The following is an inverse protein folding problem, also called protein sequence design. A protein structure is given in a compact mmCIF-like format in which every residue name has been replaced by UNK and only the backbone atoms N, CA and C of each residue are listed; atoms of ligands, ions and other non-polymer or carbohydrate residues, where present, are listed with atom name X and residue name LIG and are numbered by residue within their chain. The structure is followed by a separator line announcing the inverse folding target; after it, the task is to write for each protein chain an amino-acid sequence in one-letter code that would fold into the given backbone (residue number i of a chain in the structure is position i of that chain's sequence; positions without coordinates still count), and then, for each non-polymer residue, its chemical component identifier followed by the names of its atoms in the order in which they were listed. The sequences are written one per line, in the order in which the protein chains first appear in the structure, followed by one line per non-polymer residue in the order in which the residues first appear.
data_IF_644049610960
#
_entry.id   IF_644049610960
#
_cell.length_a   1.000
_cell.length_b   1.000
_cell.length_c   1.000
_cell.angle_alpha   90.00
_cell.angle_beta   90.00
_cell.angle_gamma   90.00
#
_symmetry.space_group_name_H-M   'P 1'
#
loop_
_entity.id
_entity.type
_entity.pdbx_description
1 polymer ?
#
# COMPACT_ATOMS: atom_id res chain seq x y z
N UNK A 1 8.67 -0.64 -9.15
CA UNK A 1 7.20 -1.37 -9.56
C UNK A 1 7.43 -2.11 -10.69
N UNK A 2 8.16 -1.64 -11.95
CA UNK A 2 8.02 -2.01 -13.24
C UNK A 2 8.49 -3.52 -12.89
N UNK A 3 9.08 -3.97 -12.37
CA UNK A 3 9.33 -5.64 -12.01
C UNK A 3 8.46 -6.62 -11.49
N UNK A 4 7.45 -5.78 -10.79
CA UNK A 4 6.28 -6.39 -10.00
C UNK A 4 5.00 -6.25 -11.00
N UNK A 5 5.02 -5.11 -12.21
CA UNK A 5 3.69 -5.16 -12.94
C UNK A 5 4.65 -5.55 -14.01
N UNK A 6 5.51 -6.58 -14.37
CA UNK A 6 6.63 -7.86 -14.86
C UNK A 6 5.90 -8.68 -14.65
N UNK A 7 5.91 -9.44 -13.47
CA UNK A 7 5.76 -10.08 -12.58
C UNK A 7 4.07 -10.97 -12.70
N UNK A 8 3.36 -9.82 -12.94
CA UNK A 8 2.07 -10.43 -13.28
C UNK A 8 1.76 -9.75 -14.06
N UNK A 9 2.10 -9.89 -15.19
CA UNK A 9 1.88 -9.48 -16.76
C UNK A 9 0.64 -8.20 -16.71
N UNK A 10 0.82 -7.06 -15.75
CA UNK A 10 0.51 -6.17 -15.72
C UNK A 10 0.94 -4.42 -16.51
N UNK A 11 1.95 -4.66 -16.96
CA UNK A 11 2.83 -3.61 -17.68
C UNK A 11 1.84 -3.12 -18.99
N UNK A 12 1.32 -1.24 -18.96
CA UNK A 12 0.25 -1.39 -19.75
C UNK A 12 1.19 -0.98 -21.22
N UNK A 13 1.76 -1.85 -21.64
CA UNK A 13 2.46 -2.19 -23.14
C UNK A 13 2.11 -1.89 -24.01
N UNK A 14 2.20 -1.71 -25.24
CA UNK A 14 1.01 -1.53 -26.44
C UNK A 14 0.23 -3.26 -26.54
N UNK A 15 1.24 -4.52 -26.45
CA UNK A 15 0.73 -5.47 -26.94
C UNK A 15 -0.66 -5.47 -26.11
N UNK A 16 -0.59 -5.17 -24.63
CA UNK A 16 -1.67 -5.27 -23.86
C UNK A 16 -2.90 -4.32 -23.77
N UNK A 17 -2.26 -2.99 -24.12
CA UNK A 17 -3.42 -2.17 -24.79
C UNK A 17 -3.61 -2.54 -26.54
N UNK A 18 -3.22 -3.23 -27.38
CA UNK A 18 -4.02 -3.68 -28.63
C UNK A 18 -5.07 -4.99 -27.52
N UNK A 19 -5.02 -5.61 -26.61
CA UNK A 19 -5.99 -6.92 -26.16
C UNK A 19 -7.09 -5.90 -25.50
N UNK A 20 -6.99 -4.77 -25.20
CA UNK A 20 -7.80 -3.70 -24.02
C UNK A 20 -8.74 -2.96 -25.48
N UNK A 21 -8.42 -2.85 -26.92
CA UNK A 21 -8.88 -2.00 -27.73
C UNK A 21 -8.43 -0.55 -27.49
N UNK A 22 -7.56 0.01 -27.19
CA UNK A 22 -7.12 0.82 -26.68
C UNK A 22 -6.18 1.97 -27.74
N UNK A 23 -5.39 0.60 -28.16
CA UNK A 23 -3.82 1.44 -29.72
C UNK A 23 -4.74 0.20 -31.02
N UNK A 24 -4.10 0.48 -31.85
CA UNK A 24 -4.62 -0.45 -33.48
C UNK A 24 -3.18 -0.61 -33.68
N UNK A 25 -1.71 -0.42 -33.42
CA UNK A 25 -0.65 -0.74 -33.95
C UNK A 25 -0.03 -1.28 -32.32
N UNK A 26 0.66 -2.72 -32.51
CA UNK A 26 1.23 -2.96 -31.73
C UNK A 26 3.05 -3.03 -31.56
N UNK A 27 3.43 -2.36 -32.22
CA UNK A 27 4.85 -2.17 -32.51
C UNK A 27 5.57 -1.66 -31.43
N UNK A 28 6.90 -1.97 -31.12
CA UNK A 28 7.67 -1.55 -30.55
C UNK A 28 7.79 0.03 -30.33
N UNK A 29 7.46 0.55 -29.13
CA UNK A 29 7.91 2.59 -28.92
C UNK A 29 9.12 2.53 -29.28
N UNK A 30 10.66 1.58 -28.69
CA UNK A 30 11.81 1.98 -28.85
C UNK A 30 12.15 1.80 -30.56
N UNK A 31 12.27 0.44 -30.91
CA UNK A 31 12.73 0.05 -32.17
C UNK A 31 11.75 0.70 -33.24
N UNK A 32 10.20 0.78 -32.84
CA UNK A 32 9.73 0.75 -33.86
C UNK A 32 9.48 -0.54 -34.96
N UNK A 33 10.01 -1.33 -35.29
CA UNK A 33 10.39 -2.52 -36.28
C UNK A 33 9.43 -3.92 -35.77
N UNK A 34 9.43 -4.52 -34.64
CA UNK A 34 8.87 -5.55 -33.86
C UNK A 34 7.33 -5.10 -32.96
N UNK A 35 7.08 -6.47 -32.84
CA UNK A 35 5.74 -6.47 -32.32
C UNK A 35 6.22 -6.07 -30.26
N UNK A 36 5.74 -4.89 -29.38
CA UNK A 36 6.45 -4.66 -28.07
C UNK A 36 5.29 -5.86 -26.92
N UNK A 37 6.03 -7.09 -27.45
CA UNK A 37 5.45 -7.75 -26.07
C UNK A 37 6.81 -7.69 -24.90
N UNK A 38 6.36 -7.99 -24.19
CA UNK A 38 7.28 -7.56 -22.48
C UNK A 38 8.77 -7.70 -22.53
N UNK A 39 9.06 -9.21 -23.29
CA UNK A 39 10.20 -10.02 -23.81
C UNK A 39 11.12 -8.98 -24.69
N UNK A 40 10.17 -8.26 -25.85
CA UNK A 40 11.03 -7.48 -26.56
C UNK A 40 11.40 -6.23 -26.13
N UNK A 41 10.21 -5.30 -25.52
CA UNK A 41 10.50 -4.06 -25.13
C UNK A 41 11.79 -3.81 -24.02
N UNK A 42 12.00 -5.22 -23.20
CA UNK A 42 13.50 -5.02 -22.27
C UNK A 42 14.34 -5.95 -22.16
N UNK A 43 14.46 -7.04 -23.76
CA UNK A 43 15.35 -7.64 -23.84
C UNK A 43 15.49 -8.14 -24.99
N UNK A 44 14.95 -7.75 -25.93
CA UNK A 44 15.27 -8.24 -27.41
C UNK A 44 15.21 -6.32 -28.38
N UNK A 45 15.01 -5.95 -27.98
CA UNK A 45 14.62 -4.61 -28.71
C UNK A 45 15.83 -4.08 -28.88
N UNK A 46 16.96 -3.87 -29.49
CA UNK A 46 17.99 -3.30 -29.92
C UNK A 46 18.23 -1.93 -29.38
N UNK A 47 17.41 -1.25 -29.06
CA UNK A 47 17.82 0.23 -28.47
C UNK A 47 17.86 -0.64 -26.60
N UNK A 48 17.05 -1.43 -25.73
CA UNK A 48 17.04 -2.06 -24.87
C UNK A 48 18.59 -2.92 -24.62
N UNK A 49 18.96 -3.75 -25.71
CA UNK A 49 19.79 -4.99 -25.64
C UNK A 49 20.71 -3.90 -25.36
N UNK A 50 21.20 -2.66 -25.89
CA UNK A 50 22.42 -1.98 -26.31
C UNK A 50 22.94 -0.77 -24.88
N UNK A 51 21.52 -0.56 -24.22
CA UNK A 51 21.11 0.01 -23.23
C UNK A 51 22.13 -0.67 -21.68
N UNK A 52 21.16 -2.33 -21.77
CA UNK A 52 21.65 -2.92 -20.80
C UNK A 52 23.28 -3.68 -21.01
N UNK A 53 23.77 -3.24 -22.05
CA UNK A 53 25.26 -3.74 -22.06
C UNK A 53 26.08 -2.90 -21.64
N UNK A 54 25.84 -1.78 -22.05
CA UNK A 54 26.22 -0.43 -21.62
C UNK A 54 26.29 -0.15 -20.24
N UNK A 55 25.11 -0.61 -19.34
CA UNK A 55 24.93 -0.43 -18.06
C UNK A 55 25.71 -1.95 -17.50
N UNK A 56 25.87 -3.00 -18.15
CA UNK A 56 26.34 -3.72 -17.19
C UNK A 56 27.74 -4.03 -17.47
N UNK A 57 28.67 -3.30 -18.54
CA UNK A 57 29.94 -2.76 -18.43
C UNK A 57 30.09 -1.58 -17.81
N UNK A 58 29.39 -0.62 -17.75
CA UNK A 58 29.61 0.14 -16.20
C UNK A 58 29.67 -0.14 -15.11
N UNK A 59 28.90 -1.65 -14.87
CA UNK A 59 28.90 -2.35 -13.26
C UNK A 59 29.79 -2.97 -13.37
N UNK A 60 30.89 -3.37 -14.22
CA UNK A 60 31.95 -4.68 -14.46
C UNK A 60 31.56 -6.06 -14.82
N UNK A 61 30.13 -5.68 -15.31
CA UNK A 61 29.83 -7.00 -15.71
C UNK A 61 29.81 -7.42 -17.04
N UNK A 62 30.24 -8.55 -17.40
CA UNK A 62 30.40 -9.02 -18.94
C UNK A 62 29.36 -10.03 -18.93
N UNK A 63 28.01 -9.92 -18.95
CA UNK A 63 26.54 -10.79 -20.26
C UNK A 63 26.19 -9.98 -20.59
N UNK A 64 25.59 -10.94 -21.43
CA UNK A 64 24.39 -10.11 -22.54
C UNK A 64 23.32 -10.14 -21.59
N UNK A 65 21.84 -9.59 -22.08
CA UNK A 65 20.95 -9.85 -21.86
C UNK A 65 20.53 -11.53 -22.22
N UNK A 66 19.29 -12.05 -21.12
CA UNK A 66 19.07 -13.13 -21.40
C UNK A 66 17.84 -12.86 -21.23
N UNK A 67 16.75 -14.63 -21.48
CA UNK A 67 15.34 -14.66 -20.81
C UNK A 67 15.06 -13.74 -19.33
N UNK A 68 13.79 -13.47 -19.19
CA UNK A 68 13.79 -13.22 -17.51
C UNK A 68 14.33 -14.27 -16.71
N UNK A 69 13.59 -15.60 -16.95
CA UNK A 69 13.86 -16.67 -15.83
C UNK A 69 15.30 -16.66 -15.54
N UNK A 70 16.14 -16.76 -16.80
CA UNK A 70 17.72 -16.74 -16.51
C UNK A 70 18.73 -15.21 -16.03
N UNK A 71 17.63 -14.43 -16.34
CA UNK A 71 17.99 -13.40 -15.34
C UNK A 71 18.18 -13.17 -13.93
N UNK A 72 16.25 -13.79 -13.54
CA UNK A 72 16.17 -13.77 -12.21
C UNK A 72 16.95 -14.82 -11.43
N UNK A 73 17.43 -16.14 -11.52
CA UNK A 73 18.18 -16.68 -11.47
C UNK A 73 19.26 -16.44 -11.10
N UNK A 74 19.93 -16.05 -11.87
CA UNK A 74 21.55 -15.13 -12.07
C UNK A 74 21.64 -14.32 -10.79
N UNK A 75 19.96 -13.52 -10.78
CA UNK A 75 20.25 -12.51 -9.51
C UNK A 75 20.47 -12.95 -8.64
N UNK A 76 19.49 -13.95 -8.11
CA UNK A 76 18.94 -14.49 -6.81
C UNK A 76 20.64 -15.62 -6.57
N UNK A 77 20.98 -15.79 -7.41
CA UNK A 77 22.41 -16.61 -6.98
C UNK A 77 23.83 -15.46 -6.97
N UNK A 78 23.56 -14.55 -7.89
CA UNK A 78 25.16 -13.61 -7.64
C UNK A 78 25.05 -12.53 -6.88
N UNK A 79 23.10 -11.95 -6.62
CA UNK A 79 23.35 -11.00 -5.55
C UNK A 79 23.58 -11.25 -4.19
N UNK A 80 24.92 -10.75 -3.65
CA UNK A 80 25.10 -10.71 -2.32
C UNK A 80 25.37 -9.73 -1.71
N UNK A 81 24.41 -9.54 -0.50
CA UNK A 81 25.08 -8.10 0.70
C UNK A 81 23.84 -8.17 1.64
N UNK A 82 24.08 -7.45 2.88
CA UNK A 82 22.90 -7.11 3.86
C UNK A 82 21.79 -6.46 3.42
N UNK A 83 20.46 -6.58 3.68
CA UNK A 83 18.86 -5.75 3.38
C UNK A 83 19.85 -4.37 3.63
N UNK A 84 19.65 -3.03 3.25
CA UNK A 84 19.82 -1.99 3.51
C UNK A 84 18.68 -1.46 4.52
N UNK A 85 19.33 -0.23 5.54
CA UNK A 85 18.39 -0.67 6.96
C UNK A 85 17.17 0.22 6.36
N UNK A 86 16.64 0.40 5.46
CA UNK A 86 15.19 1.24 5.00
C UNK A 86 14.19 -0.24 4.41
N UNK A 87 15.03 -1.69 4.30
CA UNK A 87 14.00 -2.50 3.34
C UNK A 87 13.75 -3.19 4.86
N UNK A 88 12.22 -3.01 5.20
CA UNK A 88 11.88 -3.45 6.22
C UNK A 88 11.30 -4.95 5.47
N UNK A 89 10.88 -5.07 4.77
CA UNK A 89 10.37 -6.32 4.09
C UNK A 89 11.38 -7.36 4.04
N UNK A 90 12.51 -7.05 4.58
CA UNK A 90 13.45 -8.52 4.46
C UNK A 90 13.35 -9.12 6.07
N UNK A 91 12.70 -8.04 7.15
CA UNK A 91 12.86 -8.93 8.47
C UNK A 91 11.31 -9.37 8.31
N UNK A 92 10.44 -9.04 7.51
CA UNK A 92 9.18 -9.57 7.22
C UNK A 92 9.25 -11.13 7.08
N UNK A 93 10.10 -11.42 6.18
CA UNK A 93 10.22 -12.22 5.17
C UNK A 93 10.68 -13.36 6.24
N UNK A 94 11.41 -12.89 6.55
CA UNK A 94 11.79 -14.25 8.22
C UNK A 94 11.30 -14.21 9.25
N UNK A 95 10.06 -13.16 9.55
CA UNK A 95 9.05 -13.66 10.59
C UNK A 95 8.08 -14.62 9.72
N UNK A 96 7.30 -14.11 8.72
CA UNK A 96 6.23 -14.72 7.91
C UNK A 96 6.61 -15.88 7.35
N UNK A 97 8.02 -16.36 7.10
CA UNK A 97 8.64 -17.64 6.70
C UNK A 97 8.82 -18.54 7.90
N UNK A 98 9.11 -18.20 9.13
CA UNK A 98 9.18 -18.99 10.10
C UNK A 98 8.03 -20.12 9.83
N UNK A 99 8.80 -21.33 10.29
CA UNK A 99 7.46 -22.31 10.21
C UNK A 99 6.17 -22.92 10.97
N UNK A 100 6.19 -22.20 11.92
CA UNK A 100 4.93 -22.03 12.98
C UNK A 100 4.33 -20.61 12.33
N UNK A 101 4.48 -19.68 11.62
CA UNK A 101 3.95 -18.57 11.23
C UNK A 101 2.98 -19.02 9.40
N UNK A 102 3.67 -20.02 8.84
CA UNK A 102 3.05 -20.65 7.97
C UNK A 102 2.22 -21.32 8.19
N UNK A 103 1.81 -22.34 8.93
CA UNK A 103 1.43 -23.37 9.45
C UNK A 103 -0.30 -22.44 10.23
N UNK A 104 0.27 -21.53 10.90
CA UNK A 104 -0.82 -20.57 10.92
C UNK A 104 -2.01 -19.80 10.15
N UNK A 105 -1.21 -19.75 8.91
CA UNK A 105 -2.07 -18.56 7.44
C UNK A 105 -2.38 -17.88 7.82
N UNK A 106 -1.47 -16.36 8.24
CA UNK A 106 -2.24 -15.25 9.11
C UNK A 106 -2.87 -14.21 7.84
N UNK A 107 -3.52 -13.80 8.10
CA UNK A 107 -4.54 -13.01 7.40
C UNK A 107 -4.47 -11.66 7.95
N UNK A 108 -4.53 -10.59 6.73
CA UNK A 108 -4.43 -9.40 6.74
C UNK A 108 -5.75 -8.55 6.19
N UNK A 109 -6.16 -7.64 6.83
CA UNK A 109 -6.87 -6.98 6.17
C UNK A 109 -6.29 -5.56 7.10
N UNK A 110 -6.66 -4.70 5.87
CA UNK A 110 -5.73 -3.13 6.57
C UNK A 110 -6.86 -1.66 5.68
N UNK A 111 -7.17 -1.21 6.42
CA UNK A 111 -7.98 -0.25 6.40
C UNK A 111 -7.04 1.22 6.02
N UNK A 112 -6.82 1.96 5.15
CA UNK A 112 -6.00 2.66 5.14
C UNK A 112 -6.48 3.92 4.92
N UNK A 113 -6.70 5.06 5.48
CA UNK A 113 -7.28 6.17 5.59
C UNK A 113 -6.31 7.45 5.27
N UNK A 114 -6.25 8.50 4.56
CA UNK A 114 -5.92 9.28 3.91
C UNK A 114 -6.72 10.32 3.74
N UNK A 115 -5.63 11.51 3.81
CA UNK A 115 -6.57 12.95 3.58
C UNK A 115 -5.62 13.59 2.52
N UNK A 116 -6.86 14.43 1.01
CA UNK A 116 -6.62 15.02 0.39
C UNK A 116 -6.29 16.34 -0.01
N UNK A 117 -5.04 16.78 -0.30
CA UNK A 117 -4.47 18.27 -0.01
C UNK A 117 -4.53 18.91 -1.41
N UNK A 118 -5.03 20.26 -1.36
CA UNK A 118 -4.28 21.27 -2.24
C UNK A 118 -3.27 21.19 -2.74
N UNK A 119 -3.04 21.31 -3.85
CA UNK A 119 -1.33 21.15 -4.92
C UNK A 119 -0.69 22.44 -4.29
N UNK A 120 -0.70 24.23 -3.70
CA UNK A 120 -0.93 24.89 -3.26
C UNK A 120 -1.16 25.31 -1.79
N UNK A 121 0.24 25.45 -1.01
CA UNK A 121 -0.49 25.96 0.54
C UNK A 121 -0.82 24.76 1.54
N UNK A 122 -0.75 23.30 0.89
CA UNK A 122 -1.00 22.32 1.92
C UNK A 122 -2.20 22.02 2.82
N UNK A 123 -3.28 23.10 2.41
CA UNK A 123 -4.43 23.07 2.95
C UNK A 123 -5.39 21.60 2.18
N UNK A 124 -6.18 21.26 2.91
CA UNK A 124 -7.13 20.18 2.50
C UNK A 124 -8.26 20.81 1.09
N UNK A 125 -8.37 19.63 0.53
CA UNK A 125 -8.92 20.06 -0.45
C UNK A 125 -10.14 20.38 -0.68
N UNK A 126 -10.25 21.58 -1.61
CA UNK A 126 -11.93 22.07 -1.27
C UNK A 126 -12.40 22.32 -0.10
N UNK A 127 -11.42 22.80 0.93
CA UNK A 127 -11.44 23.95 2.18
C UNK A 127 -11.53 25.19 1.87
N UNK A 128 -12.28 25.90 2.49
CA UNK A 128 -11.67 27.66 1.96
C UNK A 128 -10.31 28.18 2.51
N UNK A 129 -10.38 28.51 1.84
CA UNK A 129 -8.66 29.28 1.78
C UNK A 129 -8.84 30.40 3.18
N UNK A 130 -7.59 29.90 3.63
CA UNK A 130 -7.62 30.28 5.34
C UNK A 130 -8.84 30.08 6.20
N UNK A 131 -9.75 28.92 6.13
CA UNK A 131 -10.92 28.82 6.59
C UNK A 131 -11.07 27.55 6.85
N UNK A 132 -12.49 27.00 7.61
CA UNK A 132 -12.73 25.46 7.96
C UNK A 132 -14.01 25.41 6.86
N UNK A 133 -14.49 24.10 6.80
CA UNK A 133 -16.00 24.08 6.15
C UNK A 133 -16.35 23.73 7.74
N UNK A 134 -17.98 23.11 7.33
CA UNK A 134 -18.93 23.15 8.54
C UNK A 134 -18.03 22.09 9.62
N UNK A 135 -18.91 21.82 10.59
CA UNK A 135 -18.76 21.13 12.07
C UNK A 135 -18.25 19.65 11.41
N UNK A 136 -17.61 18.77 11.28
CA UNK A 136 -17.70 17.08 11.05
C UNK A 136 -18.78 16.94 11.34
N UNK A 137 -19.78 15.75 10.60
CA UNK A 137 -20.97 14.89 11.10
C UNK A 137 -21.36 14.50 9.48
N UNK A 138 -21.65 15.95 8.42
CA UNK A 138 -22.39 15.35 7.20
C UNK A 138 -20.89 14.45 6.14
N UNK A 139 -19.86 14.43 6.79
CA UNK A 139 -19.45 14.09 5.26
C UNK A 139 -18.67 12.57 5.41
N UNK A 140 -18.94 11.80 6.64
CA UNK A 140 -18.65 10.48 6.64
C UNK A 140 -19.61 9.64 5.40
N UNK A 141 -19.48 8.74 4.94
CA UNK A 141 -20.15 8.21 3.58
C UNK A 141 -21.55 9.32 2.96
N UNK A 142 -20.91 10.47 2.93
CA UNK A 142 -21.59 11.74 2.24
C UNK A 142 -21.68 11.75 0.72
N UNK A 143 -22.93 12.10 0.45
CA UNK A 143 -23.11 12.64 -1.47
C UNK A 143 -23.32 13.81 -1.31
N UNK A 144 -22.75 14.59 -1.82
CA UNK A 144 -23.33 16.15 -1.99
C UNK A 144 -21.62 16.67 -3.05
N UNK A 145 -22.24 17.68 -3.23
CA UNK A 145 -20.72 18.73 -4.03
C UNK A 145 -19.98 19.13 -2.70
N UNK A 146 -20.98 19.50 -1.82
CA UNK A 146 -20.73 20.25 -0.58
C UNK A 146 -20.47 19.23 0.96
N UNK A 147 -20.03 18.02 0.75
CA UNK A 147 -19.77 17.20 1.29
C UNK A 147 -18.83 15.45 0.93
N UNK A 148 -18.48 15.76 -0.11
CA UNK A 148 -17.93 14.66 -0.81
C UNK A 148 -16.61 14.99 -1.79
N UNK A 149 -15.76 16.03 -1.44
CA UNK A 149 -14.34 16.85 -2.07
C UNK A 149 -13.54 15.34 -2.55
N UNK A 150 -13.32 15.43 -3.84
CA UNK A 150 -12.17 14.30 -4.53
C UNK A 150 -12.52 13.57 -4.76
N UNK A 151 -13.99 12.61 -5.07
CA UNK A 151 -14.42 11.74 -5.24
C UNK A 151 -13.95 11.31 -6.43
N UNK A 152 -13.29 11.67 -7.63
CA UNK A 152 -12.90 11.40 -8.77
C UNK A 152 -11.72 10.63 -8.89
N UNK A 153 -10.72 11.58 -7.82
CA UNK A 153 -9.15 10.76 -7.69
C UNK A 153 -10.01 9.16 -6.81
N UNK A 154 -10.36 8.98 -5.97
CA UNK A 154 -11.49 7.68 -4.95
C UNK A 154 -11.74 7.07 -6.09
N UNK A 155 -12.84 6.95 -7.00
CA UNK A 155 -13.25 6.25 -7.92
C UNK A 155 -12.19 6.20 -8.66
N UNK A 156 -11.13 6.61 -9.19
CA UNK A 156 -10.02 5.84 -10.37
C UNK A 156 -9.54 5.73 -9.59
N UNK A 157 -8.59 5.68 -8.30
CA UNK A 157 -7.81 4.94 -7.47
C UNK A 157 -8.33 3.43 -7.40
N UNK A 158 -9.73 3.28 -7.07
CA UNK A 158 -10.38 1.98 -6.73
C UNK A 158 -10.15 0.88 -7.68
N UNK A 159 -10.95 1.88 -9.21
CA UNK A 159 -9.88 1.13 -10.32
C UNK A 159 -9.16 1.08 -10.68
N UNK A 160 -8.30 1.66 -10.73
CA UNK A 160 -7.30 1.41 -10.80
C UNK A 160 -5.86 0.31 -10.18
N UNK A 161 -6.59 0.01 -9.04
CA UNK A 161 -6.14 -1.19 -8.09
C UNK A 161 -6.76 -2.37 -8.21
N UNK A 162 -8.26 -2.29 -8.52
CA UNK A 162 -8.95 -3.79 -9.45
C UNK A 162 -7.87 -3.83 -10.61
N UNK A 163 -7.85 -3.00 -11.20
CA UNK A 163 -6.90 -3.57 -12.87
C UNK A 163 -5.28 -3.97 -12.34
N UNK A 164 -5.02 -3.55 -11.04
CA UNK A 164 -3.56 -4.24 -11.05
C UNK A 164 -3.55 -5.46 -10.37
N UNK A 165 -4.67 -5.72 -9.71
CA UNK A 165 -5.07 -7.30 -9.57
C UNK A 165 -4.58 -6.93 -7.67
N UNK A 166 -4.71 -5.67 -6.83
CA UNK A 166 -5.03 -5.36 -5.81
C UNK A 166 -6.35 -6.07 -5.17
N UNK A 167 -6.42 -6.94 -4.06
CA UNK A 167 -7.36 -7.52 -3.47
C UNK A 167 -8.17 -6.20 -2.67
N UNK A 168 -8.05 -4.93 -3.05
CA UNK A 168 -9.37 -4.10 -2.39
C UNK A 168 -10.27 -4.63 -2.59
N UNK A 169 -10.99 -4.09 -1.01
CA UNK A 169 -11.67 -4.87 -1.23
C UNK A 169 -13.38 -3.82 -0.70
N UNK A 170 -12.82 -2.28 -0.47
CA UNK A 170 -13.76 -1.29 -0.31
C UNK A 170 -13.23 0.59 -0.17
N UNK A 171 -14.01 1.20 -0.30
CA UNK A 171 -13.77 2.54 -0.17
C UNK A 171 -14.82 3.35 0.27
N UNK A 172 -14.76 4.31 1.61
CA UNK A 172 -15.69 5.64 1.74
C UNK A 172 -14.77 6.11 1.97
N UNK A 173 -15.79 7.47 2.09
CA UNK A 173 -15.43 8.98 2.35
C UNK A 173 -15.54 8.81 4.21
N UNK A 174 -14.46 9.98 4.80
CA UNK A 174 -13.90 9.84 6.16
C UNK A 174 -14.83 10.99 6.97
N UNK A 175 -14.94 11.09 8.31
CA UNK A 175 -15.46 12.24 9.37
C UNK A 175 -15.19 13.20 8.80
N UNK A 176 -13.88 13.64 8.49
CA UNK A 176 -13.06 14.57 7.89
C UNK A 176 -13.18 15.04 6.85
N UNK A 177 -13.96 16.35 6.42
CA UNK A 177 -14.32 16.94 5.06
C UNK A 177 -12.58 16.30 4.34
N UNK A 178 -12.50 15.95 3.09
CA UNK A 178 -11.65 15.50 2.06
C UNK A 178 -10.62 14.08 2.73
N UNK A 179 -11.18 13.63 4.11
CA UNK A 179 -10.49 12.48 4.31
C UNK A 179 -11.12 11.25 3.65
N UNK A 180 -10.43 10.36 2.99
CA UNK A 180 -11.07 9.18 2.62
C UNK A 180 -10.42 7.85 2.82
N UNK A 181 -10.85 6.55 3.35
CA UNK A 181 -10.78 5.18 3.02
C UNK A 181 -10.74 4.40 2.14
N UNK A 182 -9.22 3.47 1.90
CA UNK A 182 -9.58 2.34 1.58
C UNK A 182 -9.22 1.15 2.05
N UNK A 183 -9.79 0.09 1.82
CA UNK A 183 -9.57 -1.24 2.82
C UNK A 183 -8.90 -2.14 1.54
N UNK A 184 -8.00 -3.21 1.67
CA UNK A 184 -7.48 -4.51 0.83
C UNK A 184 -7.55 -5.20 2.05
N UNK A 185 -7.55 -6.43 1.05
CA UNK A 185 -7.91 -7.80 1.79
C UNK A 185 -8.81 -8.85 1.63
N UNK A 186 -9.07 -10.02 2.93
CA UNK A 186 -8.02 -10.48 3.56
C UNK A 186 -6.53 -10.37 2.37
N UNK A 187 -5.68 -10.64 3.19
CA UNK A 187 -4.09 -11.02 2.37
C UNK A 187 -3.25 -11.61 3.27
N UNK A 188 -2.44 -12.93 2.56
CA UNK A 188 -1.96 -14.10 3.25
C UNK A 188 -0.41 -13.69 3.48
N UNK A 189 0.04 -13.28 5.01
CA UNK A 189 1.13 -12.75 5.35
C UNK A 189 2.17 -12.14 4.26
N UNK A 190 3.36 -11.85 3.52
CA UNK A 190 3.85 -11.02 2.95
C UNK A 190 3.17 -10.07 2.12
N UNK A 191 2.06 -10.97 1.37
CA UNK A 191 1.00 -10.04 0.59
C UNK A 191 0.77 -8.87 1.07
N UNK A 192 0.42 -8.48 2.01
CA UNK A 192 -0.35 -7.45 2.68
C UNK A 192 0.56 -6.44 2.46
N UNK A 193 1.70 -6.53 2.94
CA UNK A 193 2.69 -5.40 2.78
C UNK A 193 2.82 -4.67 1.18
N UNK A 194 3.23 -5.79 0.61
CA UNK A 194 3.48 -4.83 -1.14
C UNK A 194 1.95 -4.73 -1.40
N UNK A 195 0.82 -5.32 -1.27
CA UNK A 195 -0.45 -5.11 -1.78
C UNK A 195 -0.95 -3.27 -1.37
N UNK A 196 -0.32 -2.78 -0.22
CA UNK A 196 -0.57 -1.65 0.85
C UNK A 196 0.61 -0.74 0.18
N UNK A 197 1.86 -1.10 -0.08
CA UNK A 197 2.68 0.00 -0.77
C UNK A 197 2.56 0.51 -2.32
N UNK A 198 1.65 -0.63 -2.87
CA UNK A 198 1.08 -0.54 -4.44
C UNK A 198 0.20 0.63 -4.39
N UNK A 199 -0.87 -0.35 -3.41
CA UNK A 199 -2.27 1.35 -3.28
C UNK A 199 -1.88 2.11 -3.08
N UNK A 200 -0.46 2.49 -2.52
CA UNK A 200 -0.47 3.86 -1.73
C UNK A 200 0.12 4.24 -3.32
N UNK A 201 1.26 3.66 -4.20
CA UNK A 201 2.05 4.14 -4.69
C UNK A 201 0.99 4.81 -6.06
N UNK A 202 0.01 3.63 -6.45
CA UNK A 202 -0.93 4.03 -7.43
C UNK A 202 -2.07 5.22 -7.24
N UNK A 203 -2.12 5.76 -5.42
CA UNK A 203 -3.04 6.83 -5.08
C UNK A 203 -2.27 8.20 -5.05
N UNK A 204 -0.35 7.86 -4.77
CA UNK A 204 0.05 9.33 -5.48
C UNK A 204 0.61 9.21 -6.68
N UNK A 205 0.18 8.57 -7.48
CA UNK A 205 0.57 8.62 -8.80
C UNK A 205 -0.63 9.15 -9.89
N UNK A 206 -2.19 8.73 -9.25
CA UNK A 206 -3.58 9.30 -9.22
C UNK A 206 -3.50 11.28 -9.29
N UNK A 207 -2.98 11.88 -7.75
CA UNK A 207 -3.03 12.46 -6.90
C UNK A 207 -1.98 13.25 -8.23
N UNK A 208 -0.98 13.01 -8.29
CA UNK A 208 0.08 14.08 -9.18
C UNK A 208 -0.63 15.08 -9.81
N UNK A 209 -1.78 14.74 -11.00
CA UNK A 209 -2.87 15.61 -11.90
C UNK A 209 -3.37 16.53 -11.26
N UNK A 210 -4.04 16.00 -9.99
CA UNK A 210 -5.14 16.68 -9.10
C UNK A 210 -4.91 17.52 -7.60
N UNK A 211 -3.87 16.92 -6.72
CA UNK A 211 -3.88 17.44 -5.70
C UNK A 211 -2.41 16.90 -4.56
N UNK A 212 -2.52 16.53 -3.66
CA UNK A 212 -1.26 16.18 -2.88
C UNK A 212 -2.41 15.71 -2.04
N UNK A 213 -1.04 14.15 -1.72
CA UNK A 213 -2.21 13.49 -0.52
C UNK A 213 -1.33 13.47 1.09
N UNK A 214 -2.04 13.58 2.21
CA UNK A 214 -1.77 13.30 3.56
C UNK A 214 -1.46 12.12 3.93
N UNK A 215 -0.36 11.23 4.77
CA UNK A 215 -0.43 9.90 5.29
C UNK A 215 -0.20 10.38 6.88
N UNK A 216 0.01 11.79 7.23
CA UNK A 216 -0.17 12.22 8.64
C UNK A 216 -1.03 11.40 9.29
N UNK A 217 -0.99 11.00 10.05
CA UNK A 217 -2.11 10.95 11.18
C UNK A 217 -2.77 11.62 12.15
N UNK A 218 -1.85 12.94 11.78
CA UNK A 218 -3.57 14.55 12.38
C UNK A 218 -2.88 15.46 11.58
N UNK A 219 -3.28 15.27 10.39
CA UNK A 219 -3.25 16.48 9.23
C UNK A 219 -3.47 18.21 9.38
N UNK A 220 -4.62 17.94 10.18
CA UNK A 220 -4.93 19.38 10.64
C UNK A 220 -5.69 18.94 12.37
N UNK A 221 -4.76 20.23 12.88
CA UNK A 221 -4.82 20.47 14.36
C UNK A 221 -5.88 20.81 14.81
N UNK A 222 -6.40 20.14 15.87
CA UNK A 222 -7.88 20.35 16.54
C UNK A 222 -8.48 19.12 16.68
N UNK A 223 -9.70 19.64 16.78
CA UNK A 223 -10.61 18.98 16.64
C UNK A 223 -11.54 18.00 15.07
N UNK A 224 -10.57 17.96 14.09
CA UNK A 224 -10.93 17.10 13.18
C UNK A 224 -10.00 16.00 13.55
N UNK A 225 -10.49 14.80 12.60
CA UNK A 225 -10.29 13.35 12.89
C UNK A 225 -9.09 13.11 12.09
N UNK A 226 -8.11 12.02 13.33
CA UNK A 226 -6.75 11.67 12.72
C UNK A 226 -7.29 10.15 11.42
N UNK A 227 -6.45 9.38 11.60
CA UNK A 227 -6.02 8.60 10.19
C UNK A 227 -5.31 6.85 11.17
N UNK A 228 -6.37 6.42 10.92
CA UNK A 228 -5.86 4.93 11.83
C UNK A 228 -5.48 3.51 10.52
N UNK A 229 -5.09 2.18 10.82
CA UNK A 229 -5.14 1.09 10.15
C UNK A 229 -5.28 0.14 11.15
N UNK A 230 -5.74 -1.01 10.90
CA UNK A 230 -6.74 -2.28 11.86
C UNK A 230 -6.44 -3.68 12.53
N UNK A 231 -5.99 -3.86 13.12
CA UNK A 231 -5.92 -5.67 13.56
C UNK A 231 -5.75 -6.20 15.36
N UNK A 232 -6.02 -6.54 16.30
CA UNK A 232 -5.88 -6.63 17.17
C UNK A 232 -6.20 -8.25 18.12
N UNK A 233 -5.16 -8.50 19.30
CA UNK A 233 -5.24 -9.95 20.21
C UNK A 233 -4.76 -9.68 21.80
N UNK A 234 -5.11 -10.46 22.94
CA UNK A 234 -4.55 -10.50 23.94
C UNK A 234 -3.46 -10.11 24.45
N UNK A 235 -2.49 -10.98 23.31
CA UNK A 235 -0.86 -11.03 23.45
C UNK A 235 -0.24 -9.65 23.02
N UNK A 236 -1.15 -8.73 22.76
CA UNK A 236 -0.56 -8.13 22.22
C UNK A 236 -0.52 -7.05 23.35
N UNK A 237 -1.61 -6.96 24.64
CA UNK A 237 -1.26 -6.18 25.48
C UNK A 237 0.25 -5.87 26.47
N UNK A 238 0.68 -7.85 26.21
CA UNK A 238 2.20 -7.80 26.64
C UNK A 238 3.12 -7.30 26.03
N UNK A 239 2.59 -6.51 24.87
CA UNK A 239 3.57 -5.78 23.99
C UNK A 239 3.36 -4.60 23.25
N UNK A 240 2.53 -4.04 24.16
CA UNK A 240 1.88 -2.46 23.83
C UNK A 240 3.09 -1.29 23.42
N UNK A 241 3.76 -0.95 23.97
CA UNK A 241 5.14 -0.22 23.69
C UNK A 241 5.64 -0.44 23.11
N UNK A 242 5.90 -1.67 22.54
CA UNK A 242 6.82 -2.23 21.44
C UNK A 242 6.05 -1.72 20.13
N UNK A 243 5.03 -2.12 20.05
CA UNK A 243 3.89 -2.08 18.93
C UNK A 243 3.51 -0.38 18.92
N UNK A 244 3.29 0.33 20.04
CA UNK A 244 3.38 2.04 19.95
C UNK A 244 4.33 2.15 18.69
N UNK A 245 5.45 1.62 19.51
CA UNK A 245 6.56 2.23 19.03
C UNK A 245 6.89 1.76 17.61
N UNK A 246 6.31 0.60 16.72
CA UNK A 246 6.54 0.77 15.68
C UNK A 246 5.11 1.28 14.49
N UNK A 247 4.36 1.72 15.22
CA UNK A 247 2.84 1.82 14.38
C UNK A 247 2.98 3.28 13.91
N UNK A 248 3.92 3.77 13.27
CA UNK A 248 4.06 4.92 12.09
C UNK A 248 4.21 6.40 13.60
N UNK A 249 5.08 7.32 12.54
CA UNK A 249 5.82 8.43 13.46
C UNK A 249 4.40 9.57 13.54
N UNK A 250 4.65 10.30 15.31
CA UNK A 250 3.87 11.67 15.43
C UNK A 250 2.58 10.44 15.55
N UNK A 251 2.06 9.36 15.79
CA UNK A 251 0.96 9.18 16.05
C UNK A 251 0.74 9.26 17.83
N UNK A 252 1.49 9.76 18.67
CA UNK A 252 0.77 10.49 19.77
C UNK A 252 -0.17 12.25 19.68
N UNK A 253 -0.33 12.71 18.37
CA UNK A 253 -1.04 13.92 17.82
C UNK A 253 -2.68 13.36 17.67
N UNK A 254 -2.51 11.57 17.30
CA UNK A 254 -3.82 11.06 16.95
C UNK A 254 -4.80 10.26 17.86
N UNK A 255 -3.63 9.42 18.84
CA UNK A 255 -3.98 8.64 20.08
C UNK A 255 -4.44 9.49 21.22
N UNK A 256 -5.49 10.77 21.10
CA UNK A 256 -5.13 11.15 22.26
C UNK A 256 -6.94 11.13 23.07
N UNK A 257 -6.35 10.09 24.64
CA UNK A 257 -7.38 10.13 25.19
C UNK A 257 -7.35 9.02 26.21
N UNK A 258 -7.99 8.85 27.36
CA UNK A 258 -8.68 7.29 27.83
C UNK A 258 -9.29 6.66 27.63
N UNK A 259 -9.61 5.40 27.41
CA UNK A 259 -10.60 4.54 26.82
C UNK A 259 -12.01 4.20 27.53
N UNK A 260 -12.76 5.06 26.24
CA UNK A 260 -13.86 3.90 26.36
C UNK A 260 -14.60 4.46 24.81
N UNK A 261 -15.58 3.52 24.08
CA UNK A 261 -15.42 3.89 22.32
C UNK A 261 -14.28 4.03 21.40
N UNK A 262 -13.37 4.63 22.72
CA UNK A 262 -11.61 4.47 21.72
C UNK A 262 -10.78 3.71 22.47
N UNK A 263 -11.09 2.39 22.27
CA UNK A 263 -10.01 1.46 22.56
C UNK A 263 -9.73 1.19 21.16
N UNK A 264 -8.50 0.17 21.59
CA UNK A 264 -7.18 0.58 20.32
C UNK A 264 -7.48 -1.31 20.44
N UNK A 265 -8.54 -2.22 21.22
CA UNK A 265 -9.00 -3.24 20.42
C UNK A 265 -10.44 -3.45 19.89
N UNK A 266 -11.02 -4.14 19.21
CA UNK A 266 -11.93 -4.52 18.56
C UNK A 266 -12.37 -5.69 18.02
N UNK A 267 -13.42 -6.66 18.75
CA UNK A 267 -13.86 -7.59 17.96
C UNK A 267 -15.36 -7.06 17.15
N UNK A 268 -15.60 -7.43 16.25
CA UNK A 268 -16.85 -7.48 15.46
C UNK A 268 -18.27 -8.16 15.87
N UNK A 269 -19.43 -7.74 16.50
CA UNK A 269 -20.37 -8.34 16.64
C UNK A 269 -20.69 -9.32 16.06
N UNK A 270 -20.86 -9.09 14.25
CA UNK A 270 -21.15 -10.80 13.76
C UNK A 270 -19.68 -11.79 14.06
N UNK A 271 -18.86 -11.51 14.13
CA UNK A 271 -17.48 -12.37 14.97
C UNK A 271 -17.71 -12.57 15.76
N UNK A 272 -18.09 -12.21 16.91
CA UNK A 272 -18.19 -12.43 18.33
C UNK A 272 -19.46 -13.68 18.30
N UNK A 273 -20.75 -13.06 17.85
CA UNK A 273 -21.99 -13.92 17.93
C UNK A 273 -22.02 -15.43 16.80
N UNK A 274 -20.96 -15.30 15.47
CA UNK A 274 -20.95 -16.69 14.89
C UNK A 274 -19.64 -17.63 15.44
N UNK A 275 -18.59 -16.72 16.29
CA UNK A 275 -17.79 -17.60 17.39
C UNK A 275 -16.57 -17.64 16.15
N UNK A 276 -16.65 -16.75 14.88
CA UNK A 276 -15.24 -16.98 14.13
C UNK A 276 -14.25 -15.62 14.87
N UNK A 277 -13.47 -16.31 14.16
CA UNK A 277 -11.90 -14.88 14.89
C UNK A 277 -11.22 -14.55 14.00
N UNK A 278 -11.40 -13.06 13.97
CA UNK A 278 -10.91 -11.86 13.29
C UNK A 278 -11.27 -10.78 13.91
N UNK A 279 -10.13 -9.83 14.29
CA UNK A 279 -10.18 -8.38 15.42
C UNK A 279 -9.74 -7.29 14.53
N UNK A 280 -9.23 -6.19 15.10
CA UNK A 280 -9.64 -4.67 14.99
C UNK A 280 -8.52 -4.03 15.87
N UNK A 281 -7.67 -3.38 15.42
CA UNK A 281 -6.14 -2.46 16.26
C UNK A 281 -6.74 -1.04 16.01
N UNK A 282 -6.70 -0.42 16.59
CA UNK A 282 -7.06 1.43 16.41
C UNK A 282 -5.59 1.92 17.21
N UNK A 283 -4.71 1.06 16.72
CA UNK A 283 -3.11 1.80 17.05
C UNK A 283 -2.52 2.16 16.00
N UNK A 284 -2.14 1.59 14.67
CA UNK A 284 -1.86 1.90 13.47
C UNK A 284 -1.93 2.98 12.96
N UNK A 285 -0.77 3.90 12.95
CA UNK A 285 -1.20 5.21 12.06
C UNK A 285 -1.14 5.38 10.28
N UNK A 286 -1.56 5.68 9.80
CA UNK A 286 -2.33 5.97 8.26
C UNK A 286 -0.88 6.31 7.69
N UNK A 287 -0.01 6.41 8.41
CA UNK A 287 1.56 6.58 7.84
C UNK A 287 2.65 5.24 8.21
N UNK A 288 1.81 4.38 8.99
CA UNK A 288 2.82 2.81 9.15
C UNK A 288 3.37 2.15 8.18
N UNK A 289 3.98 1.52 8.32
CA UNK A 289 5.04 0.57 7.41
C UNK A 289 4.29 -0.70 7.77
N UNK A 290 3.51 -1.30 6.67
CA UNK A 290 2.83 -2.53 6.62
C UNK A 290 3.92 -3.75 6.92
N UNK A 291 4.84 -3.84 6.29
CA UNK A 291 5.86 -4.72 6.42
C UNK A 291 6.56 -4.88 8.05
N UNK A 292 6.34 -3.18 8.96
CA UNK A 292 6.79 -3.79 10.62
C UNK A 292 5.74 -4.16 11.21
N UNK A 293 4.34 -3.45 10.63
CA UNK A 293 3.17 -3.74 11.21
C UNK A 293 2.75 -5.43 11.39
N UNK A 294 2.65 -6.08 10.12
CA UNK A 294 2.07 -7.25 9.99
C UNK A 294 3.24 -8.42 10.70
N UNK A 295 4.44 -8.22 10.45
CA UNK A 295 5.62 -9.06 11.03
C UNK A 295 5.55 -8.98 12.67
N UNK A 296 5.01 -7.70 13.10
CA UNK A 296 4.80 -7.49 14.72
C UNK A 296 3.53 -7.84 15.29
N UNK A 297 3.11 -8.00 14.66
CA UNK A 297 1.39 -8.77 14.91
C UNK A 297 1.95 -10.48 14.72
N UNK A 298 2.14 -11.08 13.73
CA UNK A 298 2.75 -12.62 13.52
C UNK A 298 3.71 -12.64 14.60
N UNK A 299 5.26 -11.42 15.04
CA UNK A 299 5.88 -12.26 15.98
C UNK A 299 5.23 -12.43 17.67
N UNK A 300 4.01 -11.50 17.70
CA UNK A 300 3.59 -11.09 18.85
C UNK A 300 2.19 -12.17 19.23
N UNK A 301 1.53 -12.82 17.92
CA UNK A 301 0.23 -13.45 17.70
C UNK A 301 0.75 -14.97 18.00
N UNK A 302 1.77 -15.34 16.98
CA UNK A 302 2.02 -16.47 16.94
C UNK A 302 3.33 -16.80 17.55
N UNK A 303 4.37 -16.06 17.40
CA UNK A 303 5.93 -16.55 18.17
C UNK A 303 6.03 -16.04 19.72
N UNK A 304 5.65 -15.41 19.71
CA UNK A 304 5.27 -15.06 21.19
C UNK A 304 5.07 -16.14 22.12
N UNK A 305 5.97 -17.22 22.81
CA UNK A 305 6.13 -18.04 23.83
C UNK A 305 5.34 -17.15 25.16
N UNK A 306 4.31 -17.54 26.10
CA UNK A 306 4.09 -17.56 27.38
C UNK A 306 5.51 -17.47 28.06
N UNK A 307 6.00 -16.61 28.96
CA UNK A 307 6.60 -16.65 29.92
C UNK A 307 6.32 -17.60 31.37
#
# INVERSE_FOLDING_TARGET
MIVWMYLLDILPIRDRLQHMGLVTYGKCVNCNEALETMYHLFLECPFAVSLWEAVLILNGLRRKPSSWENLLVWACGAWKGDPIPTNKRFNELIIIGHPDVVAEEPWFGIEQEYTLLQKHGKWSLDWPDGGFPGPQGPYYCGVGAEKSFGRDIVDSHYKACLYAGINISGINGEVMPAQWEFQFGPATGISAGYQLWVARYILERITEIAGVISFDPKPILGDWNGADAHTTTEKLGLRHKDHIAAFGEGNERRLTGVANRGASIRVGRDTEKEGKSYFEDRRPASNMDPYIVTSKFAETTILLKPS
#
